data_IF_809785446051
#
_entry.id   IF_809785446051
#
_cell.length_a   1.000
_cell.length_b   1.000
_cell.length_c   1.000
_cell.angle_alpha   90.00
_cell.angle_beta   90.00
_cell.angle_gamma   90.00
#
_symmetry.space_group_name_H-M   'P 1'
#
loop_
_entity.id
_entity.type
_entity.pdbx_description
1 polymer ?
#
# COMPACT_ATOMS: atom_id res chain seq x y z
N UNK A 1 -4.34 0.86 3.40
CA UNK A 1 -2.81 0.37 2.98
C UNK A 1 -1.78 1.92 2.77
N UNK A 2 -0.27 2.05 2.95
CA UNK A 2 0.06 2.73 2.42
C UNK A 2 1.67 2.64 1.94
N UNK A 3 2.32 3.42 1.66
CA UNK A 3 3.94 3.22 1.20
C UNK A 3 4.57 4.25 1.23
N UNK A 4 5.79 4.25 2.07
CA UNK A 4 6.50 5.66 2.79
C UNK A 4 7.65 4.91 1.80
N UNK A 5 8.26 6.14 1.38
CA UNK A 5 10.09 6.28 0.89
C UNK A 5 10.79 7.55 0.87
N UNK A 6 11.77 6.99 1.19
CA UNK A 6 12.94 8.10 1.20
C UNK A 6 13.34 8.09 0.35
N UNK A 7 14.01 9.43 -0.57
CA UNK A 7 14.76 9.62 -1.57
C UNK A 7 15.54 10.82 -1.26
N UNK A 8 16.57 10.89 -2.18
CA UNK A 8 17.44 12.48 -2.41
C UNK A 8 17.16 12.41 -3.80
N UNK A 9 17.34 14.09 -4.60
CA UNK A 9 17.74 14.20 -5.50
C UNK A 9 19.05 15.67 -5.94
N UNK A 10 19.42 15.55 -7.33
CA UNK A 10 20.65 16.70 -7.15
C UNK A 10 19.67 17.58 -8.58
N UNK A 11 18.56 16.99 -8.47
CA UNK A 11 17.85 18.19 -9.43
C UNK A 11 16.57 18.28 -8.94
N UNK A 12 16.64 19.35 -7.85
CA UNK A 12 15.44 20.27 -7.20
C UNK A 12 14.19 20.51 -7.97
N UNK A 13 15.18 21.83 -8.75
CA UNK A 13 14.24 22.32 -9.24
C UNK A 13 13.68 22.69 -10.56
N UNK A 14 14.08 21.45 -11.15
CA UNK A 14 12.88 20.44 -12.79
C UNK A 14 12.60 19.65 -11.92
N UNK A 15 13.10 18.11 -11.27
CA UNK A 15 12.68 17.15 -10.87
C UNK A 15 11.34 16.90 -10.23
N UNK A 16 11.50 18.16 -9.31
CA UNK A 16 10.62 18.41 -7.90
C UNK A 16 9.76 19.47 -8.15
N UNK A 17 9.56 19.97 -9.09
CA UNK A 17 8.62 20.89 -9.32
C UNK A 17 7.39 20.26 -9.80
N UNK A 18 6.35 20.97 -8.45
CA UNK A 18 5.04 20.85 -7.89
C UNK A 18 4.07 20.55 -9.66
N UNK A 19 4.30 21.11 -10.23
CA UNK A 19 3.55 20.73 -11.59
C UNK A 19 4.24 19.43 -12.58
N UNK A 20 5.01 19.35 -12.02
CA UNK A 20 5.70 18.01 -12.93
C UNK A 20 5.12 16.40 -12.21
N UNK A 21 5.42 16.72 -10.62
CA UNK A 21 4.77 15.97 -9.70
C UNK A 21 3.25 15.60 -9.86
N UNK A 22 2.45 16.64 -10.13
CA UNK A 22 1.32 16.65 -10.17
C UNK A 22 0.47 15.85 -11.68
N UNK A 23 1.61 15.90 -12.60
CA UNK A 23 1.08 15.59 -14.02
C UNK A 23 1.79 13.94 -14.08
N UNK A 24 3.42 13.71 -13.13
CA UNK A 24 3.31 12.20 -13.05
C UNK A 24 1.79 11.47 -12.01
N UNK A 25 1.81 12.32 -10.72
CA UNK A 25 0.72 11.64 -10.50
C UNK A 25 -0.65 11.23 -11.12
N UNK A 26 -1.41 12.51 -12.09
CA UNK A 26 -1.79 12.35 -12.88
C UNK A 26 -2.07 11.35 -13.79
N UNK A 27 -0.96 11.06 -14.58
CA UNK A 27 -0.53 10.09 -15.59
C UNK A 27 -0.80 8.35 -14.76
N UNK A 28 -0.13 8.45 -13.28
CA UNK A 28 -0.43 7.16 -12.74
C UNK A 28 -1.60 6.94 -12.37
N UNK A 29 -2.17 8.06 -11.99
CA UNK A 29 -3.88 7.53 -11.94
C UNK A 29 -4.47 7.47 -13.28
N UNK A 30 -4.70 7.85 -13.96
CA UNK A 30 -4.79 7.40 -15.69
C UNK A 30 -4.68 5.99 -15.95
N UNK A 31 -2.86 5.76 -15.68
CA UNK A 31 -2.81 3.94 -15.83
C UNK A 31 -3.65 3.26 -15.04
N UNK A 32 -4.48 3.49 -13.60
CA UNK A 32 -4.60 2.70 -12.75
C UNK A 32 -5.73 3.09 -12.00
N UNK A 33 -7.28 3.09 -13.07
CA UNK A 33 -8.27 3.97 -13.06
C UNK A 33 -9.12 3.71 -11.55
N UNK A 34 -8.49 2.91 -10.53
CA UNK A 34 -9.09 2.08 -9.41
C UNK A 34 -8.19 3.15 -8.42
N UNK A 35 -7.73 4.17 -8.87
CA UNK A 35 -7.16 5.40 -8.00
C UNK A 35 -8.12 6.32 -8.03
N UNK A 36 -8.45 5.98 -9.32
CA UNK A 36 -9.83 7.11 -9.20
C UNK A 36 -11.53 6.77 -9.23
N UNK A 37 -11.51 5.80 -8.55
CA UNK A 37 -12.77 5.51 -8.69
C UNK A 37 -13.32 5.23 -7.54
N UNK A 38 -14.47 5.36 -7.09
CA UNK A 38 -15.19 5.63 -6.21
C UNK A 38 -16.21 4.92 -5.77
N UNK A 39 -16.61 4.78 -4.17
CA UNK A 39 -17.46 3.52 -3.63
C UNK A 39 -19.07 4.39 -3.30
N UNK A 40 -19.62 3.55 -4.61
CA UNK A 40 -21.30 4.20 -4.33
C UNK A 40 -22.07 3.19 -3.42
N UNK A 41 -22.98 3.86 -3.08
CA UNK A 41 -24.56 2.58 -2.74
C UNK A 41 -25.79 3.38 -2.94
N UNK A 42 -26.37 2.43 -4.00
CA UNK A 42 -27.91 2.65 -4.36
C UNK A 42 -28.95 3.08 -3.43
N UNK A 43 -28.86 4.61 -3.55
CA UNK A 43 -29.99 5.16 -3.01
C UNK A 43 -31.29 4.94 -3.57
N UNK A 44 -31.89 4.37 -4.33
CA UNK A 44 -32.76 4.24 -4.72
C UNK A 44 -33.53 2.73 -4.40
N UNK A 45 -33.04 2.17 -3.64
CA UNK A 45 -33.92 0.95 -2.67
C UNK A 45 -34.63 1.42 -1.60
N UNK A 46 -35.52 2.20 -1.87
CA UNK A 46 -36.70 2.75 -1.62
C UNK A 46 -37.76 2.07 -1.59
N UNK A 47 -37.63 0.52 -1.89
CA UNK A 47 -39.22 -0.48 -1.91
C UNK A 47 -38.97 -1.78 -0.81
N UNK A 48 -37.63 -1.90 -0.36
CA UNK A 48 -38.04 -2.91 0.75
C UNK A 48 -37.15 -2.82 1.94
N UNK A 49 -37.86 -2.60 3.24
CA UNK A 49 -37.10 -2.55 4.81
C UNK A 49 -36.19 -3.64 4.96
N UNK A 50 -35.27 -4.36 3.77
CA UNK A 50 -35.04 -5.57 3.32
C UNK A 50 -33.56 -5.85 2.76
N UNK A 51 -33.97 -4.99 1.71
CA UNK A 51 -32.12 -4.47 0.66
C UNK A 51 -31.33 -3.92 1.69
N UNK A 52 -30.11 -4.63 2.18
CA UNK A 52 -29.13 -3.98 2.61
C UNK A 52 -28.49 -3.19 1.31
N UNK A 53 -28.11 -2.08 1.64
CA UNK A 53 -27.48 -1.33 0.51
C UNK A 53 -26.04 -1.92 0.46
N UNK A 54 -25.75 -2.83 -1.38
CA UNK A 54 -24.45 -2.85 -1.76
C UNK A 54 -23.53 -1.88 -2.18
N UNK A 55 -22.53 -2.06 -1.56
CA UNK A 55 -21.50 -0.88 -1.85
C UNK A 55 -21.30 -1.42 -3.54
N UNK A 56 -21.01 -0.87 -4.27
CA UNK A 56 -20.17 -0.72 -5.50
C UNK A 56 -19.27 0.05 -5.73
N UNK A 57 -18.28 -0.29 -6.88
CA UNK A 57 -17.12 0.47 -7.66
C UNK A 57 -17.72 1.49 -8.42
N UNK A 58 -17.80 2.99 -8.53
CA UNK A 58 -17.99 3.59 -9.36
C UNK A 58 -17.14 4.66 -10.56
N UNK A 59 -16.69 4.52 -11.48
CA UNK A 59 -15.84 4.99 -11.98
C UNK A 59 -16.42 6.02 -13.08
N UNK A 60 -15.87 6.96 -13.49
CA UNK A 60 -15.70 8.03 -14.29
C UNK A 60 -14.55 8.64 -14.21
N UNK A 61 -14.35 8.71 -16.32
CA UNK A 61 -13.27 9.49 -16.61
C UNK A 61 -13.15 10.74 -16.26
N UNK A 62 -12.25 11.54 -15.78
CA UNK A 62 -11.92 12.96 -15.15
C UNK A 62 -11.90 13.71 -16.38
N UNK A 63 -12.61 14.74 -16.72
CA UNK A 63 -12.66 15.84 -17.75
C UNK A 63 -11.31 16.51 -17.56
N UNK A 64 -10.67 16.92 -16.73
CA UNK A 64 -8.88 16.98 -15.56
C UNK A 64 -8.27 16.21 -15.34
N UNK A 65 -7.83 15.43 -15.51
CA UNK A 65 -6.84 14.78 -15.07
C UNK A 65 -5.74 15.16 -13.89
N UNK A 66 -4.89 16.19 -14.49
CA UNK A 66 -4.31 16.62 -13.48
C UNK A 66 -5.27 17.81 -12.48
N UNK A 67 -6.29 18.26 -12.45
CA UNK A 67 -6.88 18.76 -11.42
C UNK A 67 -7.34 17.79 -10.25
N UNK A 68 -8.04 16.95 -10.89
CA UNK A 68 -8.31 16.14 -9.60
C UNK A 68 -7.49 15.02 -8.96
N UNK A 69 -6.02 14.92 -10.14
CA UNK A 69 -4.38 14.75 -9.32
C UNK A 69 -4.56 15.45 -8.19
N UNK A 70 -3.96 17.06 -8.42
CA UNK A 70 -3.97 18.14 -7.50
C UNK A 70 -4.98 18.01 -6.33
N UNK A 71 -6.08 17.89 -6.00
CA UNK A 71 -7.11 17.24 -5.21
C UNK A 71 -6.56 16.31 -4.65
N UNK A 72 -5.88 15.17 -4.55
CA UNK A 72 -5.14 14.31 -4.13
C UNK A 72 -3.82 14.04 -4.06
N UNK A 73 -2.78 15.38 -3.83
CA UNK A 73 -1.85 15.65 -3.55
C UNK A 73 -1.36 16.66 -2.95
N UNK A 74 -1.00 16.51 -2.03
CA UNK A 74 -0.43 17.56 -1.10
C UNK A 74 1.24 17.53 -0.79
N UNK A 75 1.89 19.02 -0.50
CA UNK A 75 3.04 19.25 -0.37
C UNK A 75 3.01 19.53 1.06
N UNK A 76 3.80 18.98 1.87
CA UNK A 76 4.45 19.00 3.34
C UNK A 76 6.02 19.72 3.87
N UNK A 77 5.55 19.60 4.84
CA UNK A 77 7.92 19.57 5.49
C UNK A 77 8.11 19.06 6.76
N UNK A 78 6.93 18.36 6.90
CA UNK A 78 7.21 16.75 7.84
C UNK A 78 7.84 15.77 7.83
N UNK A 79 8.74 15.35 8.61
CA UNK A 79 9.42 14.12 8.90
C UNK A 79 8.49 13.09 8.65
N UNK A 80 9.62 11.75 8.01
CA UNK A 80 9.22 10.56 7.85
C UNK A 80 8.26 10.05 9.41
N UNK A 81 8.86 10.32 10.26
CA UNK A 81 7.68 9.67 11.54
C UNK A 81 6.37 10.59 11.78
N UNK A 82 6.56 11.26 11.28
CA UNK A 82 4.95 12.61 11.57
C UNK A 82 4.00 12.06 10.41
N UNK A 83 4.55 12.07 9.51
CA UNK A 83 3.63 11.67 8.19
C UNK A 83 3.15 10.23 8.44
N UNK A 84 3.91 9.21 8.88
CA UNK A 84 2.98 7.46 9.40
C UNK A 84 2.29 8.30 10.35
N UNK A 85 3.17 8.68 11.33
CA UNK A 85 2.19 8.55 12.72
C UNK A 85 0.73 9.51 11.84
N UNK A 86 0.84 10.88 11.28
CA UNK A 86 -0.57 11.41 10.87
C UNK A 86 -1.53 10.40 9.98
N UNK A 87 -1.34 9.91 9.16
CA UNK A 87 -1.79 8.62 8.39
C UNK A 87 -2.13 7.61 9.93
N UNK A 88 -1.55 6.83 10.79
CA UNK A 88 -2.06 6.18 11.20
C UNK A 88 -3.28 6.75 11.99
N UNK A 89 -3.13 7.85 12.85
CA UNK A 89 -3.74 7.86 13.80
C UNK A 89 -4.00 9.63 13.57
N UNK A 90 -4.61 10.19 12.81
CA UNK A 90 -4.94 11.54 12.14
C UNK A 90 -6.05 11.02 11.49
N UNK A 91 -6.97 12.17 11.11
CA UNK A 91 -7.71 12.08 10.78
C UNK A 91 -8.06 11.59 9.35
N UNK A 92 -8.91 10.76 9.10
CA UNK A 92 -8.68 9.62 7.56
C UNK A 92 -8.94 10.63 6.20
N UNK A 93 -8.24 10.19 6.05
CA UNK A 93 -7.34 11.15 4.81
C UNK A 93 -8.31 10.35 3.51
N UNK A 94 -8.48 8.79 3.35
CA UNK A 94 -9.10 8.05 2.23
C UNK A 94 -10.55 8.00 2.41
N UNK A 95 -11.29 8.20 1.47
CA UNK A 95 -12.68 8.45 1.84
C UNK A 95 -13.38 7.47 0.92
N UNK A 96 -14.77 7.37 0.71
CA UNK A 96 -15.61 6.64 -0.34
C UNK A 96 -15.29 7.68 -1.87
N UNK A 97 -14.99 9.06 -1.63
CA UNK A 97 -15.03 9.72 -2.75
C UNK A 97 -13.59 9.61 -3.08
N UNK A 98 -12.61 9.67 -2.43
CA UNK A 98 -11.20 9.48 -2.49
C UNK A 98 -10.64 8.26 -1.98
N UNK A 99 -10.02 7.49 -3.26
CA UNK A 99 -9.49 6.39 -3.28
C UNK A 99 -7.98 6.46 -3.30
N UNK A 100 -7.59 7.17 -3.57
CA UNK A 100 -5.92 7.66 -3.83
C UNK A 100 -5.61 9.16 -2.85
N UNK A 101 -4.23 8.85 -2.22
CA UNK A 101 -3.67 9.90 -1.76
C UNK A 101 -2.13 9.81 -2.09
N UNK A 102 -1.47 10.84 -2.35
CA UNK A 102 -0.07 10.94 -2.37
C UNK A 102 0.38 12.15 -1.55
N UNK A 103 1.42 12.16 -0.77
CA UNK A 103 2.19 13.45 -0.31
C UNK A 103 3.62 12.77 -0.62
N UNK A 104 4.12 14.29 -0.83
CA UNK A 104 5.38 14.62 -1.12
C UNK A 104 6.00 15.57 -0.26
N UNK A 105 6.94 14.97 0.81
CA UNK A 105 7.25 16.19 1.98
C UNK A 105 8.70 16.55 1.55
N UNK A 106 9.10 17.91 1.86
CA UNK A 106 10.76 17.93 2.10
C UNK A 106 10.73 18.12 3.59
N UNK A 107 11.50 17.91 4.73
CA UNK A 107 11.66 18.04 6.05
C UNK A 107 12.66 19.35 5.84
N UNK A 108 13.49 19.14 4.78
CA UNK A 108 14.87 20.13 5.21
C UNK A 108 14.59 21.61 4.13
N UNK A 109 13.52 22.15 4.17
CA UNK A 109 13.53 23.53 3.38
C UNK A 109 14.69 24.66 4.52
N UNK A 110 15.71 24.08 4.16
CA UNK A 110 16.18 24.64 4.82
C UNK A 110 16.69 26.03 3.80
N UNK A 111 16.85 27.57 4.71
CA UNK A 111 17.45 28.20 4.35
C UNK A 111 18.51 28.70 3.24
N UNK A 112 19.64 27.69 3.21
CA UNK A 112 21.20 27.77 3.18
C UNK A 112 20.83 26.55 1.93
N UNK A 113 20.50 26.03 1.27
CA UNK A 113 20.15 25.31 0.41
C UNK A 113 20.38 25.65 -1.30
N UNK A 114 21.75 24.89 -1.55
CA UNK A 114 22.31 25.36 -3.06
C UNK A 114 21.46 25.90 -3.64
N UNK A 115 20.35 25.36 -3.82
CA UNK A 115 18.78 24.99 -4.67
C UNK A 115 18.85 23.96 -5.65
N UNK A 116 19.83 22.99 -5.81
CA UNK A 116 20.32 21.73 -5.98
C UNK A 116 20.09 20.38 -5.21
N UNK A 117 19.92 20.19 -4.00
CA UNK A 117 20.00 19.09 -3.72
C UNK A 117 18.82 18.95 -2.84
N UNK A 118 18.24 17.82 -2.75
CA UNK A 118 17.15 18.05 -1.51
C UNK A 118 16.71 16.30 -1.56
N UNK A 119 16.30 16.11 0.16
CA UNK A 119 15.73 14.83 0.56
C UNK A 119 13.89 15.36 0.27
N UNK A 120 13.55 14.24 0.05
CA UNK A 120 12.48 14.08 0.40
C UNK A 120 11.71 12.94 0.53
N UNK A 121 10.23 12.86 1.37
CA UNK A 121 9.60 11.49 2.29
C UNK A 121 8.36 11.75 0.97
N UNK A 122 8.23 10.53 0.45
CA UNK A 122 6.80 10.02 -0.19
C UNK A 122 5.90 9.14 0.54
N UNK A 123 5.01 9.57 0.57
CA UNK A 123 3.51 8.53 1.30
C UNK A 123 2.37 8.43 0.00
N UNK A 124 2.42 7.17 -0.44
CA UNK A 124 1.62 6.84 -1.29
C UNK A 124 0.24 6.32 -0.43
N UNK A 125 -0.74 6.51 -0.79
CA UNK A 125 -1.85 6.24 0.25
C UNK A 125 -3.17 4.84 -0.74
N UNK A 126 -4.06 3.82 -0.26
CA UNK A 126 -4.96 2.93 -0.99
C UNK A 126 -5.70 2.34 -0.18
N UNK A 127 -7.27 2.12 -0.39
CA UNK A 127 -7.58 1.26 0.60
C UNK A 127 -7.19 -0.16 0.58
N UNK A 128 -7.37 -0.87 1.02
CA UNK A 128 -6.89 -2.33 0.66
C UNK A 128 -7.71 -2.64 0.04
N UNK A 129 -8.76 -2.70 -0.73
CA UNK A 129 -9.11 -2.73 -1.14
C UNK A 129 -9.76 -3.27 -2.70
N UNK A 130 -8.97 -1.75 -3.23
CA UNK A 130 -8.44 -1.31 -4.39
C UNK A 130 -7.30 -2.14 -4.97
N UNK A 131 -6.41 -2.72 -4.24
CA UNK A 131 -5.04 -3.16 -4.27
C UNK A 131 -4.50 -3.80 -2.91
N UNK A 132 -2.96 -3.88 -2.96
CA UNK A 132 -2.13 -4.75 -2.23
C UNK A 132 -1.15 -4.03 -2.39
N UNK A 133 0.33 -4.31 -1.67
CA UNK A 133 1.16 -3.77 -1.11
C UNK A 133 1.94 -4.23 -2.32
N UNK A 134 2.41 -5.25 -3.34
CA UNK A 134 2.79 -5.61 -4.26
C UNK A 134 2.28 -4.46 -5.53
N UNK A 135 1.12 -4.17 -5.89
CA UNK A 135 0.60 -3.15 -6.53
C UNK A 135 0.76 -1.95 -6.11
N UNK A 136 0.79 -1.17 -4.89
CA UNK A 136 1.41 0.06 -4.45
C UNK A 136 2.78 0.27 -4.88
N UNK A 137 3.69 -0.44 -4.31
CA UNK A 137 5.19 -1.20 -4.93
C UNK A 137 5.01 -0.52 -6.25
N UNK A 138 4.42 -1.18 -7.66
CA UNK A 138 4.32 -0.85 -8.88
C UNK A 138 3.75 0.52 -9.36
N UNK A 139 3.04 0.60 -8.57
CA UNK A 139 2.42 1.93 -8.69
C UNK A 139 3.56 3.68 -8.31
N UNK A 140 4.26 3.34 -7.32
CA UNK A 140 5.60 4.41 -6.70
C UNK A 140 6.53 3.95 -7.87
N UNK A 141 6.70 2.73 -7.89
CA UNK A 141 8.05 2.29 -9.12
C UNK A 141 7.56 3.48 -9.85
N UNK A 142 6.72 3.34 -11.08
CA UNK A 142 5.93 3.56 -12.18
C UNK A 142 6.19 5.12 -12.04
N UNK A 143 5.61 5.98 -11.24
CA UNK A 143 5.75 7.75 -10.55
C UNK A 143 6.71 7.70 -10.29
N UNK A 144 8.27 7.22 -9.88
CA UNK A 144 9.13 7.91 -9.68
C UNK A 144 9.82 7.24 -10.92
N UNK A 145 9.77 6.59 -11.79
CA UNK A 145 10.23 6.15 -13.20
C UNK A 145 9.88 7.66 -13.91
N UNK A 146 8.55 7.75 -14.00
CA UNK A 146 8.17 9.27 -14.35
C UNK A 146 8.51 10.65 -14.19
N UNK A 147 8.88 10.51 -12.71
CA UNK A 147 9.22 11.61 -12.02
C UNK A 147 11.11 11.58 -12.28
N UNK A 148 11.91 10.60 -12.47
CA UNK A 148 12.96 10.81 -13.02
C UNK A 148 13.08 10.69 -14.89
N UNK A 149 12.40 10.42 -15.36
CA UNK A 149 12.33 10.87 -16.96
C UNK A 149 12.66 11.69 -17.36
N UNK A 150 13.47 11.85 -18.46
CA UNK A 150 13.99 13.11 -19.16
C UNK A 150 12.74 13.87 -19.85
N UNK A 151 11.86 13.66 -20.29
CA UNK A 151 10.89 13.98 -20.76
C UNK A 151 10.20 15.36 -19.86
N UNK A 152 9.93 16.04 -20.86
CA UNK A 152 9.69 17.73 -19.89
C UNK A 152 7.97 17.83 -19.43
N UNK A 153 7.69 18.52 -19.01
CA UNK A 153 6.37 18.71 -18.81
C UNK A 153 5.35 18.60 -20.01
N UNK A 154 5.69 19.44 -21.01
CA UNK A 154 4.54 19.39 -21.99
C UNK A 154 4.61 18.01 -22.42
N UNK A 155 5.46 17.61 -22.70
CA UNK A 155 5.44 15.94 -23.03
C UNK A 155 4.64 14.75 -22.06
N UNK A 156 4.77 15.22 -20.67
CA UNK A 156 3.71 14.60 -19.30
C UNK A 156 2.36 14.70 -19.61
N UNK A 157 2.04 16.19 -20.15
CA UNK A 157 1.01 16.44 -20.29
C UNK A 157 0.08 16.32 -21.80
N UNK A 158 1.09 15.50 -22.52
CA UNK A 158 0.74 15.22 -24.39
C UNK A 158 0.10 14.03 -23.52
N UNK A 159 0.99 12.90 -22.99
CA UNK A 159 0.67 11.53 -22.56
C UNK A 159 -0.89 11.38 -21.94
N UNK A 160 -1.26 12.51 -21.38
CA UNK A 160 -3.00 13.04 -20.37
C UNK A 160 -3.65 13.08 -21.75
N UNK A 161 -3.27 13.97 -22.78
CA UNK A 161 -4.34 14.27 -24.05
C UNK A 161 -4.71 13.04 -25.11
N UNK A 162 -4.01 11.91 -24.53
CA UNK A 162 -3.89 10.90 -25.79
C UNK A 162 -5.48 9.95 -25.09
N UNK A 163 -6.11 9.68 -26.06
CA UNK A 163 -7.83 8.86 -25.76
C UNK A 163 -7.01 7.73 -25.45
N UNK A 164 -7.95 7.40 -24.01
CA UNK A 164 -7.55 6.29 -23.42
C UNK A 164 -8.70 5.18 -23.30
N UNK A 165 -8.22 4.07 -23.62
CA UNK A 165 -9.56 2.96 -23.82
C UNK A 165 -9.48 2.60 -21.82
N UNK A 166 -10.70 3.28 -21.29
CA UNK A 166 -10.42 3.06 -19.82
C UNK A 166 -11.18 1.47 -19.51
N UNK A 167 -11.93 0.74 -20.14
CA UNK A 167 -12.35 -0.43 -20.52
C UNK A 167 -11.23 -1.61 -20.40
N UNK A 168 -10.20 -1.21 -21.44
CA UNK A 168 -9.06 -1.65 -21.01
C UNK A 168 -8.17 -1.78 -20.07
N UNK A 169 -8.10 -0.37 -19.08
CA UNK A 169 -7.56 -0.35 -17.93
C UNK A 169 -8.25 -1.16 -16.71
N UNK A 170 -8.93 -1.13 -16.76
CA UNK A 170 -10.03 -1.59 -15.83
C UNK A 170 -9.64 -3.15 -15.91
N UNK A 171 -8.60 -3.38 -14.14
CA UNK A 171 -8.77 -4.56 -14.02
C UNK A 171 -10.01 -5.77 -14.05
N UNK A 172 -9.59 -7.06 -14.66
CA UNK A 172 -11.14 -8.02 -14.45
C UNK A 172 -11.34 -8.30 -12.84
N UNK A 173 -12.60 -8.45 -12.72
CA UNK A 173 -12.90 -9.11 -11.38
C UNK A 173 -12.27 -9.81 -10.97
N UNK A 174 -12.07 -9.99 -10.07
CA UNK A 174 -11.03 -11.27 -8.92
C UNK A 174 -11.65 -12.33 -9.16
N UNK A 175 -12.80 -12.70 -8.80
CA UNK A 175 -13.85 -13.88 -9.40
C UNK A 175 -13.54 -14.45 -10.76
N UNK A 176 -13.61 -13.53 -11.71
CA UNK A 176 -13.17 -14.08 -13.07
C UNK A 176 -11.98 -15.12 -13.13
N UNK A 177 -10.90 -14.52 -12.34
CA UNK A 177 -9.40 -14.96 -12.58
C UNK A 177 -9.45 -16.39 -11.22
N UNK A 178 -10.31 -16.46 -10.45
CA UNK A 178 -10.41 -17.40 -9.62
C UNK A 178 -10.92 -18.63 -10.75
N UNK A 179 -9.77 -20.31 -10.09
CA UNK A 179 -10.51 -21.26 -10.93
C UNK A 179 -11.56 -21.90 -10.46
N UNK A 180 -12.48 -21.99 -10.23
CA UNK A 180 -13.78 -22.54 -10.11
C UNK A 180 -14.06 -23.75 -9.98
N UNK A 181 -13.94 -25.22 -9.07
CA UNK A 181 -13.74 -26.33 -9.24
C UNK A 181 -15.02 -27.02 -10.26
N UNK A 182 -14.83 -27.41 -10.71
CA UNK A 182 -15.87 -27.69 -11.91
C UNK A 182 -16.47 -29.20 -11.40
N UNK A 183 -15.67 -30.08 -10.47
CA UNK A 183 -16.24 -31.65 -10.30
C UNK A 183 -17.06 -31.36 -8.81
N UNK A 184 -17.59 -32.29 -8.59
CA UNK A 184 -18.25 -32.88 -7.28
C UNK A 184 -17.22 -32.82 -6.91
N UNK A 185 -16.61 -34.07 -6.60
CA UNK A 185 -15.46 -34.16 -5.57
C UNK A 185 -14.23 -32.65 -5.40
N UNK A 186 -14.52 -32.50 -6.81
CA UNK A 186 -12.86 -30.94 -6.65
C UNK A 186 -13.86 -30.01 -5.61
N UNK A 187 -15.18 -29.88 -5.47
CA UNK A 187 -15.84 -28.93 -4.81
C UNK A 187 -16.02 -29.11 -3.35
N UNK A 188 -16.06 -30.74 -3.52
CA UNK A 188 -16.12 -31.23 -1.79
C UNK A 188 -14.36 -30.64 -1.36
N UNK A 189 -13.12 -31.50 -1.71
CA UNK A 189 -12.12 -31.04 -1.55
C UNK A 189 -12.13 -30.00 -1.40
N UNK A 190 -12.22 -28.64 -2.02
CA UNK A 190 -11.71 -27.46 -1.29
C UNK A 190 -12.45 -27.06 -0.48
N UNK A 191 -14.10 -27.81 -0.57
CA UNK A 191 -14.51 -27.17 1.00
C UNK A 191 -13.93 -27.64 2.58
N UNK A 192 -13.09 -28.88 2.31
CA UNK A 192 -12.80 -29.67 3.69
C UNK A 192 -11.10 -28.95 3.82
N UNK A 193 -10.78 -28.49 3.09
CA UNK A 193 -9.69 -27.49 2.70
C UNK A 193 -9.80 -26.29 3.48
N UNK A 194 -11.00 -25.65 2.98
CA UNK A 194 -11.76 -24.08 3.48
C UNK A 194 -12.12 -24.38 5.09
N UNK A 195 -12.66 -25.43 5.47
CA UNK A 195 -12.97 -25.65 6.71
C UNK A 195 -11.62 -26.35 7.43
N UNK A 196 -11.08 -26.63 6.94
CA UNK A 196 -9.61 -27.05 7.80
C UNK A 196 -8.90 -25.67 7.90
N UNK A 197 -8.56 -24.61 7.58
CA UNK A 197 -8.13 -23.26 7.11
C UNK A 197 -8.75 -22.82 8.55
N UNK A 198 -10.17 -22.55 8.41
CA UNK A 198 -11.13 -21.94 9.23
C UNK A 198 -10.56 -22.16 10.46
N UNK A 199 -10.91 -23.66 10.75
CA UNK A 199 -10.32 -24.11 12.38
C UNK A 199 -8.90 -24.13 12.38
N UNK A 200 -8.00 -24.24 11.65
CA UNK A 200 -6.75 -23.35 12.42
C UNK A 200 -6.51 -22.31 12.33
N UNK A 201 -6.75 -21.33 11.64
CA UNK A 201 -7.17 -19.82 11.97
C UNK A 201 -8.01 -19.31 13.67
N UNK A 202 -7.90 -20.61 13.99
CA UNK A 202 -9.45 -20.08 15.27
C UNK A 202 -8.45 -19.86 16.78
N UNK A 203 -7.68 -19.25 17.29
CA UNK A 203 -7.56 -19.08 18.38
C UNK A 203 -5.92 -19.48 18.73
N UNK A 204 -5.64 -18.85 20.09
CA UNK A 204 -4.67 -18.92 21.28
C UNK A 204 -3.15 -17.87 21.07
N UNK A 205 -3.13 -17.10 20.34
CA UNK A 205 -1.91 -16.40 19.39
C UNK A 205 -1.80 -15.36 20.09
N UNK A 206 -3.11 -14.81 21.00
CA UNK A 206 -2.82 -13.43 21.40
C UNK A 206 -1.54 -13.04 22.71
N UNK A 207 -0.86 -11.86 22.06
CA UNK A 207 -0.14 -11.55 22.98
C UNK A 207 -0.76 -11.06 24.44
N UNK A 208 0.02 -10.98 25.72
CA UNK A 208 -0.93 -10.42 26.52
C UNK A 208 -0.90 -9.16 26.50
N UNK A 209 -2.44 -8.14 26.73
CA UNK A 209 -2.48 -7.13 26.29
C UNK A 209 -3.24 -6.35 27.71
N UNK A 210 -2.67 -4.82 28.12
CA UNK A 210 -2.98 -4.56 29.05
C UNK A 210 -3.55 -2.97 28.42
N UNK A 211 -4.95 -3.25 28.15
CA UNK A 211 -4.97 -1.47 27.55
C UNK A 211 -5.04 -0.06 28.79
N UNK A 212 -4.16 0.68 28.74
CA UNK A 212 -3.84 1.36 29.55
C UNK A 212 -4.51 2.83 29.12
N UNK A 213 -4.62 3.09 27.66
CA UNK A 213 -4.93 4.37 26.87
C UNK A 213 -6.32 3.92 25.46
N UNK A 214 -6.50 5.41 24.69
CA UNK A 214 -6.94 4.90 23.82
C UNK A 214 -6.12 4.06 22.58
N UNK A 215 -6.68 3.54 21.48
CA UNK A 215 -5.68 2.55 21.07
C UNK A 215 -5.24 3.81 19.86
N UNK A 216 -3.41 3.33 19.64
CA UNK A 216 -2.85 3.69 18.52
C UNK A 216 -2.17 2.89 18.10
N UNK A 217 -2.32 2.87 16.30
CA UNK A 217 -1.17 2.68 15.96
C UNK A 217 0.25 2.89 15.78
N UNK A 218 1.34 1.91 15.84
CA UNK A 218 2.72 2.57 15.99
C UNK A 218 3.30 1.62 14.85
N UNK A 219 4.71 2.32 14.10
CA UNK A 219 5.29 1.13 13.07
C UNK A 219 6.46 1.49 14.12
N UNK A 220 6.97 -0.02 13.96
CA UNK A 220 8.29 -0.18 14.08
C UNK A 220 9.37 -0.44 13.23
N UNK A 221 9.89 0.25 12.66
CA UNK A 221 10.94 -0.43 11.44
C UNK A 221 12.27 -0.99 12.34
N UNK A 222 12.83 -2.08 12.08
CA UNK A 222 13.91 -2.41 12.17
C UNK A 222 15.04 -2.80 10.84
N UNK A 223 15.52 -1.98 10.94
CA UNK A 223 16.75 -2.25 9.38
C UNK A 223 17.90 -3.25 10.03
N UNK A 224 18.26 -4.34 8.64
CA UNK A 224 19.63 -4.99 9.12
C UNK A 224 20.53 -4.30 8.23
N UNK A 225 21.94 -4.02 8.79
CA UNK A 225 23.29 -3.70 7.67
C UNK A 225 23.28 -4.37 7.14
N UNK A 226 24.18 -4.07 5.92
CA UNK A 226 24.41 -4.68 4.63
C UNK A 226 25.42 -6.08 5.19
N UNK A 227 26.32 -6.27 6.03
CA UNK A 227 27.19 -7.65 6.32
C UNK A 227 26.04 -8.23 7.35
N UNK A 228 25.54 -7.73 8.29
CA UNK A 228 23.96 -8.39 8.81
C UNK A 228 23.15 -9.33 7.63
N UNK A 229 22.76 -8.66 6.81
CA UNK A 229 21.81 -9.43 5.62
C UNK A 229 22.54 -10.18 4.93
N UNK A 230 24.21 -9.81 4.79
CA UNK A 230 24.79 -11.10 4.04
C UNK A 230 25.15 -11.66 4.67
N UNK A 231 25.30 -12.16 5.86
CA UNK A 231 25.39 -13.28 7.06
C UNK A 231 23.89 -13.84 7.23
N UNK A 232 22.63 -13.43 7.34
CA UNK A 232 21.37 -13.78 7.50
C UNK A 232 21.06 -14.35 6.18
N UNK A 233 21.61 -14.17 4.79
CA UNK A 233 21.24 -14.88 3.33
C UNK A 233 21.83 -16.03 3.19
N UNK A 234 23.26 -15.89 3.61
CA UNK A 234 24.49 -16.97 3.36
C UNK A 234 23.59 -17.89 4.32
N UNK A 235 23.48 -17.86 5.55
CA UNK A 235 22.67 -18.83 6.38
C UNK A 235 21.31 -19.98 6.25
N UNK A 236 20.79 -18.81 5.62
CA UNK A 236 19.22 -19.54 5.28
C UNK A 236 19.77 -20.23 3.94
N UNK A 237 20.33 -19.17 2.61
CA UNK A 237 20.89 -20.96 1.68
C UNK A 237 21.90 -21.82 2.11
N UNK A 238 22.47 -21.68 2.96
CA UNK A 238 23.25 -23.03 3.48
C UNK A 238 22.10 -24.07 4.12
N UNK A 239 21.15 -23.50 4.36
CA UNK A 239 19.95 -24.52 5.09
C UNK A 239 18.91 -24.84 4.27
N UNK A 240 19.14 -24.48 3.19
CA UNK A 240 18.09 -24.56 1.89
C UNK A 240 16.69 -24.13 2.06
N UNK A 241 16.47 -22.70 3.38
CA UNK A 241 15.57 -22.22 3.60
C UNK A 241 15.51 -20.58 2.82
N UNK A 242 14.30 -20.09 2.71
CA UNK A 242 14.23 -18.64 2.39
C UNK A 242 13.83 -17.39 3.55
N UNK A 243 14.76 -16.16 3.83
CA UNK A 243 14.39 -15.45 4.60
C UNK A 243 12.87 -15.28 5.54
N UNK A 244 12.42 -15.60 4.50
CA UNK A 244 10.68 -15.75 5.05
C UNK A 244 10.68 -16.75 6.26
N UNK A 245 10.97 -18.54 5.61
CA UNK A 245 10.94 -19.46 6.91
C UNK A 245 11.72 -19.18 7.58
N UNK A 246 12.52 -18.51 8.02
CA UNK A 246 13.29 -17.84 9.11
C UNK A 246 13.09 -17.06 10.17
N UNK A 247 12.02 -16.16 9.59
CA UNK A 247 11.24 -15.03 10.32
C UNK A 247 10.17 -15.57 10.87
N UNK A 248 9.01 -16.70 10.04
CA UNK A 248 8.21 -16.94 10.48
C UNK A 248 8.60 -17.86 11.84
N UNK A 249 9.96 -18.81 11.50
CA UNK A 249 10.44 -19.77 12.88
C UNK A 249 10.61 -18.63 14.29
N UNK A 250 11.38 -17.34 13.87
CA UNK A 250 11.63 -16.67 15.02
C UNK A 250 10.40 -16.15 15.35
N UNK A 251 9.68 -15.48 14.74
CA UNK A 251 8.27 -14.97 14.93
C UNK A 251 7.37 -15.87 16.31
N UNK A 252 7.92 -17.56 15.55
CA UNK A 252 6.94 -18.49 16.62
C UNK A 252 7.95 -18.47 18.01
N UNK A 253 9.40 -19.04 17.79
CA UNK A 253 10.30 -18.79 19.42
C UNK A 253 9.79 -17.34 20.27
N UNK A 254 9.85 -16.29 19.44
CA UNK A 254 9.69 -15.19 20.19
C UNK A 254 8.78 -14.60 20.87
N UNK A 255 7.14 -15.40 20.07
CA UNK A 255 6.09 -15.80 20.65
C UNK A 255 5.85 -16.94 21.69
N UNK A 256 6.34 -17.83 21.52
CA UNK A 256 6.21 -19.05 22.77
C UNK A 256 7.11 -18.67 23.95
N UNK A 257 8.00 -17.57 23.49
CA UNK A 257 8.97 -17.02 24.87
C UNK A 257 8.12 -15.92 25.76
N UNK A 258 7.05 -15.34 24.74
CA UNK A 258 6.81 -14.75 25.07
C UNK A 258 5.32 -14.77 26.19
N UNK A 259 5.01 -15.93 25.87
CA UNK A 259 3.49 -16.10 26.51
C UNK A 259 3.71 -17.61 27.40
N UNK A 260 4.49 -18.17 27.06
CA UNK A 260 5.19 -19.47 28.26
C UNK A 260 6.40 -18.84 28.85
N UNK A 261 6.04 -19.38 30.21
CA UNK A 261 7.35 -19.14 31.45
C UNK A 261 8.03 -20.45 30.62
N UNK A 262 9.08 -19.96 29.83
CA UNK A 262 9.63 -20.46 29.27
C UNK A 262 10.96 -21.62 30.00
N UNK A 263 10.33 -22.72 30.05
CA UNK A 263 11.33 -23.62 30.98
C UNK A 263 10.99 -25.23 30.22
N UNK A 264 9.57 -24.99 29.35
CA UNK A 264 9.42 -25.88 28.62
C UNK A 264 10.33 -26.55 27.28
N UNK A 265 11.46 -25.62 26.74
CA UNK A 265 12.17 -25.94 25.62
C UNK A 265 13.61 -26.04 25.73
N UNK A 266 13.86 -26.77 27.23
CA UNK A 266 14.96 -27.22 27.29
C UNK A 266 15.43 -28.91 27.37
N UNK A 267 14.28 -29.17 26.81
CA UNK A 267 14.66 -30.33 26.24
C UNK A 267 13.36 -30.77 24.92
N UNK A 268 14.26 -30.96 24.03
CA UNK A 268 13.27 -31.46 22.47
C UNK A 268 13.86 -33.03 23.07
N UNK A 269 12.01 -32.82 22.71
CA UNK A 269 12.00 -34.46 22.49
C UNK A 269 12.16 -35.26 21.11
#
# INVERSE_FOLDING_TARGET
MFLHASFTTKEKMGMMACTRIALCWAIIRSRHPLLMSKVTRDQNSNNSSTSVEEPYFWFSPPKDAVKEAKDCLVFDTKSKDDLISNYLNGPRTLSDERMSYLVISNPMESIYDDGHNGQFELLMCAPHFIGDGASLHQCTHEFVTLLASPQSSYDLLQILTLPLNWVDLLPPALESRIQIPSSGIARAAAKVNYLQTMYNEIGGHTLRRTQRSPQKTILIEKSFTESQTKKILAKCKQNGVTVNHALFALCNVAWGQSNLDFKAIREPL
#
